data_IF_671311525175
#
_entry.id   IF_671311525175
#
_cell.length_a   1.000
_cell.length_b   1.000
_cell.length_c   1.000
_cell.angle_alpha   90.00
_cell.angle_beta   90.00
_cell.angle_gamma   90.00
#
_symmetry.space_group_name_H-M   'P 1'
#
loop_
_entity.id
_entity.type
_entity.pdbx_description
1 polymer ?
#
# COMPACT_ATOMS: atom_id res chain seq x y z
N UNK A 1 0.33 -9.39 1.13
CA UNK A 1 2.16 -10.04 1.59
C UNK A 1 2.53 -8.73 1.18
N UNK A 2 3.49 -8.09 2.48
CA UNK A 2 3.90 -6.71 2.48
C UNK A 2 5.38 -7.37 1.56
N UNK A 3 5.86 -6.43 0.65
CA UNK A 3 7.13 -7.06 0.13
C UNK A 3 8.10 -5.16 0.65
N UNK A 4 9.44 -5.49 0.98
CA UNK A 4 10.26 -4.57 0.74
C UNK A 4 10.69 -3.99 -0.87
N UNK A 5 10.39 -2.93 -1.61
CA UNK A 5 10.50 -2.49 -2.79
C UNK A 5 11.97 -1.52 -2.51
N UNK A 6 12.97 -1.75 -3.79
CA UNK A 6 13.80 -0.48 -3.60
C UNK A 6 13.41 0.66 -4.96
N UNK A 7 13.58 1.79 -4.26
CA UNK A 7 13.70 2.84 -5.51
C UNK A 7 14.80 3.74 -5.41
N UNK A 8 15.72 4.45 -6.49
CA UNK A 8 16.59 5.06 -5.90
C UNK A 8 15.70 5.91 -5.55
N UNK A 9 16.29 7.24 -4.16
CA UNK A 9 17.43 6.68 -3.26
C UNK A 9 16.72 5.77 -2.15
N UNK A 10 15.62 5.42 -1.72
CA UNK A 10 15.66 4.94 -0.45
C UNK A 10 14.51 3.90 -0.37
N UNK A 11 15.20 2.65 0.39
CA UNK A 11 13.54 1.70 0.07
C UNK A 11 12.52 1.93 1.05
N UNK A 12 11.23 1.39 0.03
CA UNK A 12 10.28 1.47 0.62
C UNK A 12 9.36 0.48 0.74
N UNK A 13 7.88 0.32 1.50
CA UNK A 13 7.29 -1.03 2.29
C UNK A 13 6.51 -0.75 1.20
N UNK A 14 5.54 -2.44 0.70
CA UNK A 14 4.42 -1.67 -0.48
C UNK A 14 3.87 -3.59 0.03
N UNK A 15 2.73 -3.07 0.49
CA UNK A 15 1.50 -4.53 0.38
C UNK A 15 0.85 -4.24 -1.68
N UNK A 16 0.68 -5.07 -1.91
CA UNK A 16 -0.60 -5.58 -2.97
C UNK A 16 -1.27 -6.13 -2.62
N UNK A 17 -2.54 -6.28 -3.27
CA UNK A 17 -3.03 -7.29 -3.14
C UNK A 17 -4.13 -8.07 -4.65
N UNK A 18 -4.16 -8.91 -5.45
CA UNK A 18 -4.66 -9.44 -6.48
C UNK A 18 -6.31 -10.26 -5.98
N UNK A 19 -6.29 -10.91 -4.35
CA UNK A 19 -7.01 -11.27 -3.77
C UNK A 19 -7.74 -10.57 -2.39
N UNK A 20 -8.89 -10.26 -2.61
CA UNK A 20 -9.32 -9.72 -1.41
C UNK A 20 -9.26 -10.17 -0.20
N UNK A 21 -9.18 -11.48 -0.14
CA UNK A 21 -8.71 -11.75 1.68
C UNK A 21 -7.81 -11.13 1.99
N UNK A 22 -6.90 -10.60 1.27
CA UNK A 22 -5.43 -9.80 1.39
C UNK A 22 -5.52 -8.71 2.47
N UNK A 23 -6.82 -7.73 1.93
CA UNK A 23 -7.28 -7.00 2.08
C UNK A 23 -7.22 -6.32 3.95
N UNK A 24 -7.53 -7.81 4.58
CA UNK A 24 -7.44 -7.44 6.46
C UNK A 24 -6.09 -7.70 6.76
N UNK A 25 -5.11 -8.25 6.10
CA UNK A 25 -3.61 -8.48 6.15
C UNK A 25 -2.83 -6.57 5.73
N UNK A 26 -3.39 -6.14 4.97
CA UNK A 26 -3.20 -4.85 4.54
C UNK A 26 -3.50 -3.80 5.28
N UNK A 27 -5.06 -3.81 6.26
CA UNK A 27 -5.39 -3.12 6.90
C UNK A 27 -4.54 -3.37 8.42
N UNK A 28 -4.34 -4.73 9.11
CA UNK A 28 -3.70 -4.64 9.75
C UNK A 28 -1.94 -4.21 10.12
N UNK A 29 -1.67 -4.43 8.74
CA UNK A 29 -0.19 -3.30 8.79
C UNK A 29 -0.48 -1.92 8.85
N UNK A 30 -1.15 -1.20 8.72
CA UNK A 30 -1.95 0.06 8.63
C UNK A 30 -1.41 0.45 10.07
N UNK A 31 -2.65 -0.40 10.81
CA UNK A 31 -2.75 -0.16 12.07
C UNK A 31 -1.27 -0.10 12.65
N UNK A 32 -0.38 -1.35 12.69
CA UNK A 32 0.91 -1.64 13.15
C UNK A 32 1.54 -0.29 12.60
N UNK A 33 1.18 0.18 11.84
CA UNK A 33 2.59 1.60 11.13
C UNK A 33 2.11 3.10 12.10
N UNK A 34 0.22 2.85 12.01
CA UNK A 34 -0.09 4.10 13.18
C UNK A 34 0.47 3.34 14.85
N UNK A 35 0.13 2.99 15.10
CA UNK A 35 0.10 2.12 16.82
C UNK A 35 2.01 2.44 17.04
N UNK A 36 3.00 2.57 15.61
CA UNK A 36 4.54 2.49 15.94
C UNK A 36 4.53 3.94 16.12
N UNK A 37 3.70 5.07 15.58
CA UNK A 37 4.20 6.50 15.06
C UNK A 37 4.71 6.48 14.11
N UNK A 38 4.68 5.99 12.69
CA UNK A 38 5.01 5.98 11.41
C UNK A 38 4.02 6.70 10.67
N UNK A 39 2.87 6.71 10.81
CA UNK A 39 2.04 7.12 10.22
C UNK A 39 0.87 8.39 11.15
N UNK A 40 0.52 9.39 10.83
CA UNK A 40 -0.63 9.91 11.22
C UNK A 40 -1.47 9.40 12.02
N UNK A 41 -2.31 9.75 12.81
CA UNK A 41 -3.11 8.88 13.81
C UNK A 41 -4.61 9.15 12.63
N UNK A 42 -4.55 9.86 11.67
CA UNK A 42 -5.84 10.56 10.90
C UNK A 42 -5.64 9.79 9.94
N UNK A 43 -4.75 8.54 9.64
CA UNK A 43 -4.74 8.11 8.61
C UNK A 43 -5.53 6.38 8.80
N UNK A 44 -5.80 6.18 7.95
CA UNK A 44 -6.57 4.80 8.06
C UNK A 44 -6.91 3.98 6.96
N UNK A 45 -7.09 2.93 7.06
CA UNK A 45 -7.75 1.76 6.09
C UNK A 45 -8.75 1.42 6.14
N UNK A 46 -9.79 1.43 5.20
CA UNK A 46 -11.35 0.79 5.39
C UNK A 46 -11.41 0.10 4.52
N UNK A 47 -11.92 -1.37 4.25
CA UNK A 47 -12.51 -2.31 3.41
C UNK A 47 -13.68 -1.90 2.81
N UNK A 48 -14.11 -1.44 1.70
CA UNK A 48 -15.37 -1.38 1.46
C UNK A 48 -15.62 -2.14 -0.13
N UNK A 49 -17.19 -2.47 0.16
CA UNK A 49 -17.89 -2.99 -0.89
C UNK A 49 -17.96 -2.53 -2.21
N UNK A 50 -16.81 -2.44 -3.11
CA UNK A 50 -16.94 -1.88 -4.41
C UNK A 50 -17.83 -2.46 -5.56
N UNK A 51 -18.57 -2.23 -6.78
CA UNK A 51 -19.38 -2.39 -7.62
C UNK A 51 -18.29 -3.86 -8.46
N UNK A 52 -17.26 -4.11 -7.94
CA UNK A 52 -16.50 -5.19 -8.50
C UNK A 52 -16.03 -5.99 -7.42
N UNK A 53 -16.37 -6.07 -5.95
CA UNK A 53 -16.00 -6.67 -5.19
C UNK A 53 -15.09 -5.95 -3.85
N UNK A 54 -14.65 -6.60 -3.14
CA UNK A 54 -14.29 -5.75 -2.09
C UNK A 54 -12.47 -4.61 -2.38
N UNK A 55 -12.52 -3.39 -1.58
CA UNK A 55 -11.62 -2.73 -2.26
C UNK A 55 -11.01 -1.90 -0.86
N UNK A 56 -9.85 -2.08 -1.01
CA UNK A 56 -9.31 -1.34 0.10
C UNK A 56 -9.35 0.30 0.10
N UNK A 57 -9.57 0.78 0.84
CA UNK A 57 -9.55 2.57 0.75
C UNK A 57 -8.74 3.38 1.51
N UNK A 58 -7.76 3.61 1.46
CA UNK A 58 -6.47 4.41 2.15
C UNK A 58 -7.35 6.24 2.17
N UNK A 59 -7.60 6.13 3.82
CA UNK A 59 -7.97 8.06 4.05
C UNK A 59 -7.07 8.60 4.44
N UNK A 60 -6.69 9.72 4.14
CA UNK A 60 -5.86 10.53 4.82
C UNK A 60 -6.19 12.29 4.22
N UNK A 61 -5.17 13.12 4.93
CA UNK A 61 -5.47 14.50 4.36
C UNK A 61 -5.82 15.13 3.42
N UNK A 62 -5.24 14.48 2.14
CA UNK A 62 -5.13 14.78 1.34
C UNK A 62 -6.44 14.29 0.38
N UNK A 63 -7.30 13.38 1.03
CA UNK A 63 -8.90 12.40 0.85
C UNK A 63 -8.49 11.12 0.84
N UNK A 64 -9.51 10.57 0.11
CA UNK A 64 -9.65 8.89 0.09
C UNK A 64 -9.23 8.78 -1.26
N UNK A 65 -8.53 7.17 -1.08
CA UNK A 65 -7.93 6.65 -2.23
C UNK A 65 -7.91 5.95 -2.55
N UNK A 66 -8.85 5.01 -3.26
CA UNK A 66 -8.90 3.03 -3.61
C UNK A 66 -7.95 2.35 -4.17
N UNK A 67 -7.10 1.52 -3.05
CA UNK A 67 -6.48 0.75 -3.33
C UNK A 67 -7.25 -0.53 -4.53
N UNK A 68 -7.13 -0.51 -5.64
CA UNK A 68 -7.63 -1.70 -6.41
C UNK A 68 -6.86 -2.83 -6.45
N UNK A 69 -7.20 -4.17 -7.42
CA UNK A 69 -6.68 -5.16 -7.35
C UNK A 69 -5.86 -4.95 -8.29
N UNK A 70 -4.31 -5.71 -7.72
CA UNK A 70 -3.02 -5.23 -8.57
C UNK A 70 -2.27 -3.95 -8.26
N UNK A 71 -3.51 -3.10 -7.54
CA UNK A 71 -2.81 -1.60 -7.04
C UNK A 71 -1.37 -1.69 -6.26
N UNK A 72 -0.96 -1.21 -5.58
CA UNK A 72 0.30 -0.78 -4.54
C UNK A 72 0.16 -0.07 -3.34
N UNK A 73 0.00 -0.10 -2.13
CA UNK A 73 -0.43 0.99 -0.74
C UNK A 73 1.59 0.84 -0.21
N UNK A 74 1.66 2.16 -1.16
CA UNK A 74 3.75 2.00 -0.29
C UNK A 74 3.53 2.87 0.84
N UNK A 75 4.41 3.18 1.49
CA UNK A 75 4.42 3.08 2.77
C UNK A 75 6.46 3.71 2.89
N UNK A 76 6.57 4.69 2.59
CA UNK A 76 7.89 5.76 2.17
C UNK A 76 7.68 7.20 2.72
N UNK A 77 9.04 7.42 3.16
CA UNK A 77 9.32 8.26 3.61
C UNK A 77 8.19 9.04 4.85
N UNK A 78 7.88 8.13 5.67
CA UNK A 78 6.94 8.59 7.10
C UNK A 78 5.31 8.76 6.44
N UNK A 79 4.96 8.18 4.85
CA UNK A 79 3.58 8.72 4.64
C UNK A 79 3.36 6.97 3.93
N UNK A 80 2.01 7.05 3.93
CA UNK A 80 1.36 5.65 3.15
C UNK A 80 0.69 6.70 1.91
N UNK A 81 0.83 5.98 0.71
CA UNK A 81 0.32 6.38 -0.89
C UNK A 81 -0.07 5.07 -1.21
N UNK A 82 -1.62 5.21 -2.30
CA UNK A 82 -1.95 4.13 -3.40
C UNK A 82 -1.25 5.04 -4.49
N UNK A 83 -0.87 3.37 -5.31
CA UNK A 83 -0.56 3.59 -6.37
C UNK A 83 -1.26 2.57 -7.37
N UNK A 84 -1.05 2.74 -8.23
CA UNK A 84 -1.64 1.92 -9.46
C UNK A 84 -0.01 1.30 -9.96
N UNK A 85 -0.32 -0.44 -10.68
CA UNK A 85 1.11 -0.51 -11.22
C UNK A 85 1.26 0.17 -11.86
N UNK A 86 1.32 0.62 -12.87
CA UNK A 86 2.38 1.32 -13.87
C UNK A 86 3.08 2.64 -13.11
N UNK A 87 2.70 3.20 -12.30
CA UNK A 87 2.86 4.33 -11.54
C UNK A 87 4.08 3.83 -10.44
N UNK A 88 3.51 2.36 -10.26
CA UNK A 88 4.60 1.69 -9.17
C UNK A 88 6.13 1.49 -9.53
N UNK A 89 5.92 0.51 -10.84
CA UNK A 89 7.01 0.05 -11.46
C UNK A 89 7.73 1.11 -12.01
N UNK A 90 6.93 2.23 -12.56
CA UNK A 90 8.14 3.35 -12.74
C UNK A 90 8.75 4.19 -12.13
N UNK A 91 8.74 3.55 -11.03
CA UNK A 91 9.50 4.96 -9.91
C UNK A 91 9.96 3.59 -8.64
N UNK A 92 9.46 1.99 -8.76
CA UNK A 92 10.08 1.17 -7.56
C UNK A 92 10.71 -0.34 -8.46
N UNK A 93 11.44 -0.77 -8.00
CA UNK A 93 12.19 -2.24 -8.53
C UNK A 93 12.01 -2.87 -7.41
N UNK A 94 11.40 -4.14 -7.97
CA UNK A 94 11.38 -5.77 -7.11
C UNK A 94 12.72 -6.45 -7.23
N UNK A 95 13.95 -5.98 -6.23
CA UNK A 95 15.17 -6.71 -6.28
C UNK A 95 15.18 -8.31 -6.22
N UNK A 96 14.26 -8.59 -5.49
CA UNK A 96 13.86 -10.18 -5.97
C UNK A 96 14.04 -10.60 -7.04
N UNK A 97 13.70 -9.72 -8.18
CA UNK A 97 13.23 -10.17 -9.78
C UNK A 97 14.85 -9.74 -10.42
N UNK A 98 15.48 -9.35 -9.65
CA UNK A 98 17.13 -8.99 -10.49
C UNK A 98 18.33 -10.35 -10.59
N UNK A 99 17.55 -11.47 -9.88
CA UNK A 99 18.67 -12.79 -9.39
C UNK A 99 18.18 -13.19 -10.68
N UNK A 100 18.83 -13.29 -11.93
CA UNK A 100 19.59 -13.49 -13.25
C UNK A 100 20.37 -14.12 -13.46
#
# INVERSE_FOLDING_TARGET
MIRVYQPWPTPVRAACYTEPAVLPEIDAWVDRLREQGLVPPDVDFVIRDGGGGPVGVLDDHEGEHELHPAGFLVFGRGKLRVLDESAFFGQYHDPAREEI
#
